data_IF_625714013027
#
_entry.id   IF_625714013027
#
_cell.length_a   1.000
_cell.length_b   1.000
_cell.length_c   1.000
_cell.angle_alpha   90.00
_cell.angle_beta   90.00
_cell.angle_gamma   90.00
#
_symmetry.space_group_name_H-M   'P 1'
#
loop_
_entity.id
_entity.type
_entity.pdbx_description
1 polymer ?
#
# COMPACT_ATOMS: atom_id res chain seq x y z
N UNK A 1 -4.95 -5.75 -15.78
CA UNK A 1 -4.18 -5.04 -14.54
C UNK A 1 -4.91 -5.52 -13.20
N UNK A 2 -4.21 -5.41 -12.25
CA UNK A 2 -4.69 -5.99 -11.09
C UNK A 2 -4.24 -4.55 -9.94
N UNK A 3 -5.34 -4.33 -8.70
CA UNK A 3 -4.92 -3.75 -7.60
C UNK A 3 -4.63 -4.72 -6.62
N UNK A 4 -3.92 -3.88 -5.94
CA UNK A 4 -3.50 -4.47 -4.51
C UNK A 4 -4.06 -3.81 -3.42
N UNK A 5 -4.06 -3.88 -2.11
CA UNK A 5 -4.67 -3.40 -1.28
C UNK A 5 -4.65 -4.11 0.20
N UNK A 6 -3.68 -3.23 0.68
CA UNK A 6 -3.24 -3.77 1.74
C UNK A 6 -3.78 -2.91 3.22
N UNK A 7 -4.21 -3.60 3.99
CA UNK A 7 -5.48 -2.94 5.59
C UNK A 7 -4.24 -3.07 6.51
N UNK A 8 -3.47 -2.04 6.74
CA UNK A 8 -3.12 -1.36 8.21
C UNK A 8 -3.96 -0.86 9.27
N UNK A 9 -4.10 -1.66 10.25
CA UNK A 9 -4.63 -0.99 11.65
C UNK A 9 -3.89 0.01 12.29
N UNK A 10 -3.98 0.93 12.77
CA UNK A 10 -3.27 1.91 13.33
C UNK A 10 -3.33 1.38 15.08
N UNK A 11 -1.94 1.83 15.69
CA UNK A 11 -2.04 1.13 17.33
C UNK A 11 -2.41 3.03 17.33
N UNK A 12 -3.54 2.28 18.74
CA UNK A 12 -3.71 3.48 18.98
C UNK A 12 -4.65 4.95 18.29
N UNK A 13 -5.47 4.10 17.25
CA UNK A 13 -5.86 5.08 16.03
C UNK A 13 -5.07 6.24 14.87
N UNK A 14 -3.84 5.89 15.71
CA UNK A 14 -3.04 7.32 15.00
C UNK A 14 -2.57 6.92 13.45
N UNK A 15 -3.45 6.80 12.56
CA UNK A 15 -3.08 6.96 10.92
C UNK A 15 -2.86 7.69 10.51
N UNK A 16 -2.30 8.73 11.26
CA UNK A 16 -1.68 10.19 10.48
C UNK A 16 -0.25 9.48 11.17
N UNK A 17 0.46 9.09 11.91
CA UNK A 17 1.59 7.98 11.84
C UNK A 17 2.07 7.59 11.03
N UNK A 18 0.84 6.65 10.34
CA UNK A 18 1.28 5.59 9.06
C UNK A 18 1.55 6.42 8.22
N UNK A 19 0.80 7.44 8.13
CA UNK A 19 1.44 8.66 6.62
C UNK A 19 2.23 8.97 6.44
N UNK A 20 2.55 9.46 8.03
CA UNK A 20 4.00 10.23 7.73
C UNK A 20 5.24 9.39 7.65
N UNK A 21 5.05 8.05 8.09
CA UNK A 21 6.44 7.12 8.19
C UNK A 21 6.04 6.76 6.42
N UNK A 22 5.23 6.84 5.97
CA UNK A 22 4.98 6.45 3.93
C UNK A 22 5.66 7.98 3.89
N UNK A 23 5.41 8.75 3.99
CA UNK A 23 6.04 9.77 3.48
C UNK A 23 7.68 10.15 3.65
N UNK A 24 7.80 9.94 4.55
CA UNK A 24 9.57 9.65 5.09
C UNK A 24 10.31 9.06 4.26
N UNK A 25 9.46 8.11 4.41
CA UNK A 25 10.38 7.05 3.71
C UNK A 25 10.14 6.55 2.07
N UNK A 26 9.48 7.55 1.53
CA UNK A 26 9.06 7.79 0.41
C UNK A 26 8.64 6.21 -0.41
N UNK A 27 7.79 5.29 0.33
CA UNK A 27 7.30 4.18 0.58
C UNK A 27 6.54 4.11 -1.21
N UNK A 28 5.54 4.98 -1.47
CA UNK A 28 4.87 4.80 -2.72
C UNK A 28 5.82 5.03 -3.77
N UNK A 29 7.01 6.16 -3.24
CA UNK A 29 7.98 6.72 -4.67
C UNK A 29 8.34 5.50 -5.28
N UNK A 30 9.31 4.40 -3.89
CA UNK A 30 9.60 3.54 -4.33
C UNK A 30 8.87 2.72 -5.03
N UNK A 31 7.68 2.36 -4.57
CA UNK A 31 6.93 1.27 -5.16
C UNK A 31 6.44 1.77 -6.76
N UNK A 32 6.63 2.86 -7.19
CA UNK A 32 6.67 3.44 -8.60
C UNK A 32 7.59 3.07 -9.76
N UNK A 33 8.71 3.01 -8.72
CA UNK A 33 10.34 2.46 -9.29
C UNK A 33 9.81 0.95 -10.08
N UNK A 34 9.18 0.39 -9.18
CA UNK A 34 8.69 -1.25 -10.05
C UNK A 34 8.38 -1.19 -10.63
N UNK A 35 8.81 -2.17 -12.14
CA UNK A 35 8.20 -2.27 -13.54
C UNK A 35 6.88 -2.48 -13.77
N UNK A 36 5.59 -2.08 -14.06
CA UNK A 36 4.64 -2.48 -13.97
C UNK A 36 3.59 -1.68 -12.97
N UNK A 37 3.94 -1.15 -12.13
CA UNK A 37 3.57 -0.11 -10.99
C UNK A 37 3.06 0.98 -12.02
N UNK A 38 1.50 0.90 -11.84
CA UNK A 38 1.17 2.19 -12.94
C UNK A 38 0.09 3.15 -11.91
N UNK A 39 0.35 3.22 -10.56
CA UNK A 39 0.21 4.25 -9.63
C UNK A 39 -0.53 3.69 -8.09
N UNK A 40 -0.12 4.41 -6.99
CA UNK A 40 -0.17 3.65 -5.81
C UNK A 40 -0.85 5.14 -4.99
N UNK A 41 -1.41 4.76 -3.88
CA UNK A 41 -2.29 5.55 -3.05
C UNK A 41 -2.02 4.81 -1.84
N UNK A 42 -2.53 5.81 -0.78
CA UNK A 42 -3.17 5.60 1.09
C UNK A 42 -3.71 6.07 1.30
N UNK A 43 -4.42 5.61 1.70
CA UNK A 43 -6.54 6.46 2.40
C UNK A 43 -6.41 6.01 3.58
N UNK A 44 -6.41 7.64 3.96
CA UNK A 44 -7.00 7.32 5.88
C UNK A 44 -8.63 7.28 6.00
N UNK A 45 -9.18 6.70 6.83
CA UNK A 45 -10.73 6.68 6.51
C UNK A 45 -11.00 8.10 6.94
N UNK A 46 -12.31 8.42 6.43
CA UNK A 46 -12.71 9.69 6.48
C UNK A 46 -13.77 10.58 7.61
N UNK A 47 -14.26 8.88 8.47
CA UNK A 47 -14.62 8.96 10.20
C UNK A 47 -13.24 9.29 10.96
N UNK A 48 -12.45 8.72 10.52
CA UNK A 48 -11.00 9.26 11.83
C UNK A 48 -10.85 8.20 12.22
N UNK A 49 -11.55 7.07 12.21
CA UNK A 49 -10.83 5.73 12.96
C UNK A 49 -11.18 4.70 11.92
N UNK A 50 -10.90 3.50 11.88
CA UNK A 50 -10.22 2.37 10.82
C UNK A 50 -8.81 2.02 10.46
N UNK A 51 -9.32 1.11 9.52
CA UNK A 51 -7.98 0.63 9.02
C UNK A 51 -7.35 1.85 8.00
N UNK A 52 -6.40 2.00 8.03
CA UNK A 52 -5.71 2.99 6.51
C UNK A 52 -5.45 1.53 5.64
N UNK A 53 -5.87 2.36 4.13
CA UNK A 53 -5.79 1.39 3.13
C UNK A 53 -3.97 1.73 2.56
N UNK A 54 -3.20 0.75 1.77
CA UNK A 54 -2.33 1.46 0.88
C UNK A 54 -2.93 0.42 -0.52
N UNK A 55 -2.97 1.16 -1.41
CA UNK A 55 -3.66 0.58 -3.05
C UNK A 55 -2.47 1.09 -3.43
N UNK A 56 -2.09 0.04 -4.74
CA UNK A 56 -1.66 0.38 -5.82
C UNK A 56 -2.12 -0.59 -7.01
N UNK A 57 -2.10 0.03 -8.43
CA UNK A 57 -2.49 -0.65 -9.36
C UNK A 57 -1.17 -1.48 -10.43
N UNK A 58 -1.56 -2.50 -10.77
CA UNK A 58 -0.01 -3.18 -11.81
C UNK A 58 -0.31 -3.57 -12.45
N UNK A 59 0.27 -4.01 -13.37
CA UNK A 59 -0.24 -4.44 -15.00
C UNK A 59 -0.36 -5.33 -15.30
N UNK A 60 0.09 -6.39 -14.32
CA UNK A 60 -0.53 -7.71 -13.81
C UNK A 60 0.26 -8.27 -12.66
N UNK A 61 0.07 -9.57 -12.18
CA UNK A 61 0.35 -10.39 -10.90
C UNK A 61 2.02 -10.69 -11.60
N UNK A 62 2.77 -10.52 -12.24
CA UNK A 62 4.15 -10.46 -12.02
C UNK A 62 4.64 -9.45 -11.88
N UNK A 63 3.63 -8.10 -12.12
CA UNK A 63 4.56 -6.99 -11.54
C UNK A 63 4.56 -6.38 -10.21
N UNK A 64 3.36 -6.82 -9.90
CA UNK A 64 2.92 -6.93 -8.27
C UNK A 64 4.14 -7.98 -7.48
N UNK A 65 4.42 -9.23 -7.91
CA UNK A 65 5.16 -10.17 -7.62
C UNK A 65 6.44 -9.36 -7.50
N UNK A 66 7.22 -8.76 -8.39
CA UNK A 66 8.64 -7.98 -8.60
C UNK A 66 8.39 -7.20 -6.96
N UNK A 67 7.37 -6.52 -6.74
CA UNK A 67 7.36 -5.45 -5.61
C UNK A 67 7.76 -6.56 -4.39
N UNK A 68 6.75 -7.57 -4.36
CA UNK A 68 6.53 -8.38 -3.22
C UNK A 68 8.22 -8.69 -2.70
N UNK A 69 8.88 -9.24 -3.68
CA UNK A 69 10.26 -9.45 -3.77
C UNK A 69 11.11 -8.42 -3.79
N UNK A 70 11.00 -7.23 -3.90
CA UNK A 70 12.06 -6.02 -3.61
C UNK A 70 12.53 -6.11 -2.15
N UNK A 71 13.51 -6.01 -1.62
CA UNK A 71 13.94 -5.64 -0.47
C UNK A 71 13.87 -4.34 0.09
N UNK A 72 13.43 -3.52 -0.86
CA UNK A 72 12.86 -2.00 -0.67
C UNK A 72 11.81 -2.12 0.19
N UNK A 73 10.65 -2.87 -0.07
CA UNK A 73 9.53 -2.69 0.53
C UNK A 73 9.65 -3.32 1.97
N UNK A 74 10.38 -3.84 2.29
CA UNK A 74 10.58 -4.57 3.96
C UNK A 74 11.36 -3.73 4.55
N UNK A 75 12.26 -2.65 4.42
CA UNK A 75 13.65 -1.89 4.66
C UNK A 75 13.19 -1.34 5.68
N UNK A 76 12.14 -0.97 6.21
CA UNK A 76 12.04 0.17 7.54
C UNK A 76 10.49 -0.97 8.70
N UNK A 77 10.64 -2.71 8.18
CA UNK A 77 9.40 -2.63 8.66
C UNK A 77 9.49 -2.95 10.60
N UNK A 78 10.51 -2.51 10.88
CA UNK A 78 10.62 -2.53 12.36
C UNK A 78 9.66 -1.17 12.85
N UNK A 79 10.40 -0.03 12.31
CA UNK A 79 9.31 1.01 12.56
C UNK A 79 8.34 1.03 12.14
N UNK A 80 7.48 0.51 11.21
CA UNK A 80 6.27 0.27 10.94
C UNK A 80 5.07 -0.44 11.45
N UNK A 81 5.88 -1.37 12.34
CA UNK A 81 5.58 -2.44 13.22
C UNK A 81 5.42 -1.67 14.52
N UNK A 82 5.90 -1.12 14.70
CA UNK A 82 5.24 0.18 16.42
C UNK A 82 4.27 0.72 15.89
N UNK A 83 3.78 0.94 14.91
CA UNK A 83 2.63 2.02 13.98
C UNK A 83 1.43 1.07 14.09
N UNK A 84 1.70 -0.15 13.25
CA UNK A 84 0.40 -0.62 13.07
C UNK A 84 0.23 -2.37 14.11
N UNK A 85 -0.61 -2.24 14.51
CA UNK A 85 -1.35 -3.86 15.31
C UNK A 85 -1.09 -5.24 14.24
N UNK A 86 -0.37 -5.74 15.03
CA UNK A 86 -0.53 -7.43 14.25
C UNK A 86 0.04 -6.90 13.01
N UNK A 87 1.06 -6.10 13.03
CA UNK A 87 1.99 -6.09 11.76
C UNK A 87 2.81 -6.99 11.22
N UNK A 88 2.62 -7.87 10.53
CA UNK A 88 3.57 -8.80 9.45
C UNK A 88 4.49 -8.23 8.36
N UNK A 89 5.69 -8.43 8.37
CA UNK A 89 6.55 -7.60 7.60
C UNK A 89 6.55 -8.60 5.79
N UNK A 90 6.02 -9.93 6.01
CA UNK A 90 5.73 -10.88 5.11
C UNK A 90 4.57 -10.63 4.25
N UNK A 91 3.29 -10.37 5.16
CA UNK A 91 2.15 -10.43 4.41
C UNK A 91 2.29 -9.83 3.37
N UNK A 92 1.07 -10.04 2.10
CA UNK A 92 0.81 -9.42 1.16
C UNK A 92 -0.25 -8.34 1.15
N UNK A 93 -0.79 -7.98 0.18
CA UNK A 93 -2.33 -7.10 0.27
C UNK A 93 -3.06 -8.10 -0.61
N UNK A 94 -4.10 -8.19 -0.20
CA UNK A 94 -5.28 -8.31 -1.53
C UNK A 94 -5.41 -8.13 -2.85
N UNK A 95 -5.34 -8.79 -3.56
CA UNK A 95 -4.95 -8.54 -4.91
C UNK A 95 -6.77 -8.96 -5.76
N UNK A 96 -7.01 -7.77 -6.45
CA UNK A 96 -8.60 -7.64 -7.59
C UNK A 96 -8.25 -7.72 -8.92
N UNK A 97 -8.41 -8.46 -9.55
CA UNK A 97 -8.40 -8.04 -11.20
C UNK A 97 -9.62 -6.95 -11.78
N UNK A 98 -9.33 -5.93 -12.05
CA UNK A 98 -9.79 -5.09 -12.40
C UNK A 98 -10.23 -5.53 -13.80
N UNK A 99 -11.65 -5.88 -13.38
CA UNK A 99 -12.41 -6.17 -15.18
C UNK A 99 -13.89 -5.06 -14.95
N UNK A 100 -14.01 -3.77 -15.12
CA UNK A 100 -14.35 -2.88 -14.76
C UNK A 100 -13.98 -1.48 -14.71
N UNK A 101 -14.27 -0.51 -15.32
CA UNK A 101 -12.95 0.68 -15.02
C UNK A 101 -14.45 1.63 -15.59
N UNK A 102 -14.91 3.05 -14.97
CA UNK A 102 -15.47 3.85 -15.90
C UNK A 102 -14.57 5.17 -15.24
N UNK A 103 -14.63 6.48 -16.49
CA UNK A 103 -14.15 6.83 -16.20
C UNK A 103 -15.29 8.30 -16.50
N UNK A 104 -15.55 9.94 -16.31
CA UNK A 104 -16.43 10.90 -16.25
C UNK A 104 -15.97 11.24 -18.05
N UNK A 105 -17.09 11.53 -18.93
CA UNK A 105 -16.94 11.84 -20.35
C UNK A 105 -15.97 12.92 -20.16
N UNK A 106 -15.47 13.94 -20.95
CA UNK A 106 -15.15 15.39 -21.37
C UNK A 106 -15.62 15.73 -21.90
#
# INVERSE_FOLDING_TARGET
>A
MIRSVLYLRPRDGRGAEIVDFYRRHRVLERALEQDGCLGAELQLPTSGSGEVLVTAVWRDDDAYRGWLENPVRVANADELSRLVERFDAGVSGQTYEIVLDRRPGR
#
